data_IF_341302029874
#
_entry.id   IF_341302029874
#
_cell.length_a   1.000
_cell.length_b   1.000
_cell.length_c   1.000
_cell.angle_alpha   90.00
_cell.angle_beta   90.00
_cell.angle_gamma   90.00
#
_symmetry.space_group_name_H-M   'P 1'
#
loop_
_entity.id
_entity.type
_entity.pdbx_description
1 polymer ?
#
# COMPACT_ATOMS: atom_id res chain seq x y z
N UNK A 1 28.18 -64.96 -10.07
CA UNK A 1 26.54 -64.36 -10.27
C UNK A 1 26.22 -62.99 -9.16
N UNK A 2 26.38 -62.32 -9.27
CA UNK A 2 26.45 -61.13 -8.40
C UNK A 2 25.09 -60.10 -9.51
N UNK A 3 24.32 -60.21 -8.96
CA UNK A 3 23.21 -59.01 -9.53
C UNK A 3 23.37 -58.08 -8.83
N UNK A 4 23.24 -56.76 -9.89
CA UNK A 4 23.31 -55.60 -9.34
C UNK A 4 21.90 -55.02 -9.17
N UNK A 5 21.58 -54.64 -8.21
CA UNK A 5 20.24 -53.85 -8.44
C UNK A 5 20.61 -52.50 -8.54
N UNK A 6 19.96 -51.60 -9.53
CA UNK A 6 19.92 -50.52 -9.93
C UNK A 6 18.76 -49.65 -8.88
N UNK A 7 19.01 -48.70 -7.87
CA UNK A 7 18.09 -48.36 -7.18
C UNK A 7 17.93 -46.59 -8.19
N UNK A 8 17.02 -46.91 -8.42
CA UNK A 8 16.15 -45.84 -9.40
C UNK A 8 15.46 -44.70 -8.07
N UNK A 9 16.76 -43.77 -7.90
CA UNK A 9 16.02 -42.11 -7.52
C UNK A 9 15.64 -41.43 -8.22
N UNK A 10 14.01 -41.57 -7.89
CA UNK A 10 12.70 -40.88 -8.96
C UNK A 10 13.01 -39.17 -7.89
N UNK A 11 13.60 -38.61 -8.43
CA UNK A 11 13.30 -37.01 -7.82
C UNK A 11 11.85 -36.68 -7.58
N UNK A 12 11.27 -36.62 -7.27
CA UNK A 12 9.75 -36.22 -7.28
C UNK A 12 10.31 -34.54 -6.71
N UNK A 13 10.05 -33.83 -7.85
CA UNK A 13 9.55 -32.72 -8.06
C UNK A 13 8.65 -32.33 -7.32
N UNK A 14 8.31 -31.90 -6.18
CA UNK A 14 7.08 -31.25 -5.63
C UNK A 14 7.10 -30.23 -6.12
N UNK A 15 6.05 -30.17 -7.57
CA UNK A 15 5.91 -28.90 -8.30
C UNK A 15 4.60 -28.53 -7.08
N UNK A 16 4.49 -27.62 -6.63
CA UNK A 16 3.90 -26.45 -5.40
C UNK A 16 3.15 -26.23 -6.47
N UNK A 17 1.78 -26.92 -7.22
CA UNK A 17 1.16 -26.07 -7.89
C UNK A 17 0.25 -25.17 -7.01
N UNK A 18 0.83 -24.02 -6.53
CA UNK A 18 -0.56 -22.89 -5.86
C UNK A 18 -1.32 -22.92 -6.81
N UNK A 19 -2.54 -23.03 -6.52
CA UNK A 19 -4.31 -23.01 -7.07
C UNK A 19 -4.07 -21.60 -7.03
N UNK A 20 -3.80 -21.17 -8.33
CA UNK A 20 -4.06 -19.46 -8.41
C UNK A 20 -5.70 -19.17 -7.70
N UNK A 21 -5.75 -18.80 -6.80
CA UNK A 21 -6.32 -17.88 -6.20
C UNK A 21 -7.76 -17.57 -7.42
N UNK A 22 -9.25 -17.76 -6.82
CA UNK A 22 -10.27 -17.16 -7.72
C UNK A 22 -11.15 -16.06 -7.22
N UNK A 23 -11.40 -14.61 -7.75
CA UNK A 23 -12.13 -13.69 -7.05
C UNK A 23 -13.63 -13.36 -8.27
N UNK A 24 -14.16 -12.85 -7.13
CA UNK A 24 -15.68 -12.47 -7.38
C UNK A 24 -15.64 -10.57 -7.90
N UNK A 25 -15.57 -10.67 -9.08
CA UNK A 25 -15.08 -9.05 -9.57
C UNK A 25 -16.64 -8.50 -9.96
N UNK A 26 -16.85 -7.62 -9.18
CA UNK A 26 -18.03 -6.65 -9.37
C UNK A 26 -18.35 -5.84 -11.15
N UNK A 27 -19.24 -6.25 -11.59
CA UNK A 27 -19.78 -5.57 -12.88
C UNK A 27 -20.10 -4.28 -12.66
N UNK A 28 -20.66 -4.05 -12.06
CA UNK A 28 -21.35 -2.53 -11.10
C UNK A 28 -21.44 -2.88 -9.82
N UNK A 29 -21.92 -1.84 -9.26
CA UNK A 29 -22.03 -1.55 -7.77
C UNK A 29 -23.25 -2.36 -7.42
N UNK A 30 -22.40 -3.26 -5.96
CA UNK A 30 -23.64 -4.27 -5.78
C UNK A 30 -23.12 -4.83 -4.28
N UNK A 31 -23.72 -4.61 -3.42
CA UNK A 31 -23.58 -5.05 -1.94
C UNK A 31 -23.12 -6.39 -1.50
N UNK A 32 -22.62 -6.28 -0.67
CA UNK A 32 -21.91 -7.67 0.04
C UNK A 32 -22.81 -7.89 1.15
N UNK A 33 -23.25 -9.17 0.95
CA UNK A 33 -24.15 -9.75 2.23
C UNK A 33 -23.60 -10.41 3.22
N UNK A 34 -24.10 -10.49 4.54
CA UNK A 34 -23.93 -11.29 6.13
C UNK A 34 -24.37 -12.41 5.34
N UNK A 35 -25.16 -13.46 4.48
CA UNK A 35 -26.01 -14.42 4.29
C UNK A 35 -26.56 -14.17 2.80
N UNK A 36 -26.85 -15.16 2.61
CA UNK A 36 -27.24 -15.20 0.73
C UNK A 36 -28.83 -15.16 0.67
N UNK A 37 -29.05 -13.52 0.53
CA UNK A 37 -30.10 -13.27 0.34
C UNK A 37 -30.09 -11.31 0.93
N UNK A 38 -30.99 -11.18 -0.33
CA UNK A 38 -31.25 -9.32 -0.44
C UNK A 38 -31.54 -9.01 1.26
N UNK A 39 -32.21 -9.32 1.74
CA UNK A 39 -32.83 -9.51 3.05
C UNK A 39 -31.51 -9.31 4.37
N UNK A 40 -29.99 -10.01 4.01
CA UNK A 40 -29.60 -9.88 4.52
C UNK A 40 -28.91 -8.85 5.12
N UNK A 41 -28.26 -8.55 5.86
CA UNK A 41 -27.50 -7.50 6.94
C UNK A 41 -26.54 -7.20 5.76
N UNK A 42 -26.05 -5.69 4.93
CA UNK A 42 -25.47 -5.51 4.26
C UNK A 42 -23.94 -5.02 4.72
N UNK A 43 -22.71 -5.62 4.83
CA UNK A 43 -21.48 -5.22 5.23
C UNK A 43 -20.99 -4.23 4.55
N UNK A 44 -20.91 -3.82 3.44
CA UNK A 44 -19.92 -2.99 2.71
C UNK A 44 -21.15 -3.30 1.00
N UNK A 45 -20.77 -2.41 0.18
CA UNK A 45 -21.14 -1.94 -1.42
C UNK A 45 -19.20 -2.53 -2.01
N UNK A 46 -19.80 -2.74 -3.13
CA UNK A 46 -18.49 -3.02 -4.21
C UNK A 46 -18.88 -1.95 -5.08
N UNK A 47 -18.10 -1.40 -5.95
CA UNK A 47 -17.56 -0.37 -6.90
C UNK A 47 -17.52 -1.59 -8.13
N UNK A 48 -18.29 -0.89 -9.28
CA UNK A 48 -17.69 -2.15 -10.68
C UNK A 48 -16.46 -2.18 -11.00
N UNK A 49 -16.00 -3.87 -10.60
CA UNK A 49 -14.63 -3.96 -10.85
C UNK A 49 -13.69 -4.12 -9.66
N UNK A 50 -14.69 -3.53 -8.53
CA UNK A 50 -14.00 -4.22 -7.11
C UNK A 50 -14.26 -6.40 -7.08
N UNK A 51 -13.20 -6.75 -6.50
CA UNK A 51 -12.89 -7.92 -6.55
C UNK A 51 -12.94 -8.25 -4.93
N UNK A 52 -13.52 -9.92 -4.32
CA UNK A 52 -13.49 -10.10 -3.29
C UNK A 52 -12.86 -11.44 -3.58
N UNK A 53 -11.88 -11.87 -2.56
CA UNK A 53 -11.51 -13.73 -3.29
C UNK A 53 -12.74 -14.43 -2.97
N UNK A 54 -12.99 -15.15 -4.10
CA UNK A 54 -14.59 -16.27 -4.00
C UNK A 54 -13.95 -17.23 -3.36
N UNK A 55 -14.36 -18.21 -2.40
CA UNK A 55 -14.16 -19.37 -1.86
C UNK A 55 -14.83 -20.60 -2.52
N UNK A 56 -15.05 -20.54 -4.13
CA UNK A 56 -15.29 -21.26 -4.46
C UNK A 56 -16.18 -22.34 -4.41
N UNK A 57 -17.45 -21.80 -3.57
CA UNK A 57 -18.71 -21.82 -3.30
C UNK A 57 -19.98 -21.35 -3.60
N UNK A 58 -20.89 -21.95 -4.04
CA UNK A 58 -21.96 -21.08 -4.44
C UNK A 58 -23.31 -21.35 -3.60
N UNK A 59 -24.52 -20.64 -3.28
CA UNK A 59 -25.61 -21.48 -2.20
C UNK A 59 -26.58 -20.73 -2.73
N UNK A 60 -27.72 -21.46 -2.97
CA UNK A 60 -29.05 -20.75 -3.61
C UNK A 60 -29.92 -20.21 -2.38
N UNK A 61 -30.07 -19.31 -2.58
CA UNK A 61 -30.50 -18.01 -1.28
C UNK A 61 -32.02 -18.78 -1.85
N UNK A 62 -32.99 -18.52 -0.63
CA UNK A 62 -34.35 -18.33 -0.59
C UNK A 62 -34.90 -17.73 -1.41
N UNK A 63 -34.59 -16.89 -2.20
CA UNK A 63 -34.97 -15.71 -2.97
C UNK A 63 -34.56 -16.38 -4.40
N UNK A 64 -34.32 -18.14 -4.34
CA UNK A 64 -34.00 -18.90 -5.69
C UNK A 64 -32.76 -17.97 -6.91
N UNK A 65 -32.03 -17.11 -5.85
CA UNK A 65 -30.40 -16.34 -6.33
C UNK A 65 -29.34 -17.39 -6.23
N UNK A 66 -28.86 -17.48 -7.01
CA UNK A 66 -27.49 -18.39 -6.45
C UNK A 66 -26.44 -17.31 -6.45
N UNK A 67 -25.69 -17.17 -4.88
CA UNK A 67 -25.09 -16.19 -4.30
C UNK A 67 -23.32 -16.58 -4.11
N UNK A 68 -22.47 -16.07 -4.51
CA UNK A 68 -20.92 -16.53 -4.54
C UNK A 68 -20.79 -16.57 -3.26
N UNK A 69 -20.02 -17.28 -2.22
CA UNK A 69 -19.59 -17.10 -1.25
C UNK A 69 -17.88 -16.14 -1.29
N UNK A 70 -17.44 -15.20 -0.80
CA UNK A 70 -16.55 -14.39 -0.97
C UNK A 70 -15.85 -14.23 0.65
N UNK A 71 -15.01 -13.90 0.58
CA UNK A 71 -13.81 -13.15 2.18
C UNK A 71 -14.21 -11.48 2.02
N UNK A 72 -14.29 -11.55 3.03
CA UNK A 72 -14.52 -9.91 3.45
C UNK A 72 -14.45 -9.92 4.85
N UNK A 73 -12.92 -9.31 4.83
CA UNK A 73 -11.93 -8.64 6.03
C UNK A 73 -11.74 -10.40 6.85
N UNK A 74 -11.68 -11.50 6.48
CA UNK A 74 -11.86 -12.34 7.32
C UNK A 74 -13.08 -13.01 7.60
N UNK A 75 -13.97 -12.15 7.24
CA UNK A 75 -15.34 -13.20 7.30
C UNK A 75 -16.59 -13.61 6.22
N UNK A 76 -16.82 -14.47 6.13
CA UNK A 76 -17.78 -15.20 4.95
C UNK A 76 -18.80 -14.24 4.80
N UNK A 77 -19.25 -13.77 3.56
CA UNK A 77 -19.87 -12.94 3.11
C UNK A 77 -20.39 -13.40 1.65
N UNK A 78 -21.59 -12.75 1.11
CA UNK A 78 -22.00 -12.96 -0.15
C UNK A 78 -22.56 -12.32 -0.78
N UNK A 79 -22.38 -12.15 -2.69
CA UNK A 79 -22.64 -11.25 -3.38
C UNK A 79 -23.33 -12.32 -4.36
N UNK A 80 -24.66 -12.03 -5.32
CA UNK A 80 -25.45 -12.36 -5.93
C UNK A 80 -24.50 -12.66 -7.78
N UNK A 81 -24.18 -13.76 -7.49
CA UNK A 81 -23.17 -14.67 -8.64
C UNK A 81 -23.67 -13.61 -10.14
N UNK A 82 -25.04 -13.26 -10.34
CA UNK A 82 -24.70 -13.13 -11.70
C UNK A 82 -24.39 -11.71 -11.79
N UNK A 83 -24.07 -10.85 -10.66
CA UNK A 83 -23.76 -9.66 -11.08
C UNK A 83 -22.25 -9.33 -10.79
N UNK A 84 -21.22 -10.30 -10.73
CA UNK A 84 -19.72 -10.30 -10.31
C UNK A 84 -19.15 -11.42 -11.89
N UNK A 85 -18.05 -11.49 -12.11
CA UNK A 85 -17.03 -12.30 -13.04
C UNK A 85 -16.61 -12.82 -12.16
N UNK A 86 -16.41 -14.54 -11.86
CA UNK A 86 -15.60 -15.26 -11.45
C UNK A 86 -13.80 -15.60 -12.18
N UNK A 87 -13.38 -14.85 -12.04
CA UNK A 87 -11.48 -14.80 -12.38
C UNK A 87 -10.75 -15.16 -11.41
N UNK A 88 -9.33 -15.24 -12.54
CA UNK A 88 -8.10 -15.17 -11.04
C UNK A 88 -7.91 -14.04 -10.75
N UNK A 89 -7.76 -13.96 -9.50
CA UNK A 89 -7.04 -13.08 -8.58
C UNK A 89 -6.09 -12.09 -9.60
N UNK A 90 -6.01 -11.19 -9.75
CA UNK A 90 -5.27 -10.54 -10.34
C UNK A 90 -4.45 -9.39 -9.03
N UNK A 91 -3.63 -10.35 -8.55
CA UNK A 91 -3.13 -9.50 -7.15
C UNK A 91 -2.32 -8.31 -7.53
N UNK A 92 -2.01 -8.45 -9.03
CA UNK A 92 -1.37 -6.86 -9.12
C UNK A 92 -2.87 -5.50 -9.20
N UNK A 93 -4.30 -6.09 -9.54
CA UNK A 93 -5.04 -5.32 -9.93
C UNK A 93 -5.72 -5.15 -8.27
N UNK A 94 -5.48 -6.10 -7.28
CA UNK A 94 -5.92 -5.52 -6.09
C UNK A 94 -5.43 -4.97 -5.20
N UNK A 95 -3.53 -5.01 -5.31
CA UNK A 95 -2.81 -4.75 -4.46
C UNK A 95 -2.61 -3.07 -5.18
N UNK A 96 -3.33 -2.60 -6.77
CA UNK A 96 -2.85 -1.57 -7.39
C UNK A 96 -4.89 -0.52 -6.80
N UNK A 97 -5.51 -1.34 -6.31
CA UNK A 97 -6.69 -0.68 -5.82
C UNK A 97 -5.95 -0.53 -4.23
N UNK A 98 -5.93 -1.40 -3.30
CA UNK A 98 -5.67 -1.16 -1.98
C UNK A 98 -4.54 0.27 -1.64
N UNK A 99 -3.85 0.80 -2.99
CA UNK A 99 -3.20 1.36 -2.35
C UNK A 99 -3.86 3.08 -3.10
N UNK A 100 -4.23 3.03 -4.55
CA UNK A 100 -4.93 3.65 -4.89
C UNK A 100 -6.35 3.92 -4.47
N UNK A 101 -6.43 5.10 -3.27
CA UNK A 101 -7.72 5.19 -2.94
C UNK A 101 -8.68 6.21 -3.65
N UNK A 102 -10.32 6.20 -3.65
CA UNK A 102 -10.93 7.24 -3.98
C UNK A 102 -10.49 8.86 -3.83
N UNK A 103 -10.52 9.60 -4.38
CA UNK A 103 -9.81 10.92 -4.38
C UNK A 103 -8.50 11.09 -3.84
N UNK A 104 -7.38 10.26 -4.15
CA UNK A 104 -6.19 10.84 -4.23
C UNK A 104 -5.41 10.71 -5.42
N UNK A 105 -4.37 11.19 -5.28
CA UNK A 105 -3.40 11.49 -6.82
C UNK A 105 -3.03 10.16 -6.98
N UNK A 106 -2.56 9.84 -8.64
CA UNK A 106 -2.34 8.78 -8.77
C UNK A 106 -0.93 8.18 -8.30
N UNK A 107 -1.06 7.00 -7.87
CA UNK A 107 0.14 6.44 -7.03
C UNK A 107 0.61 5.43 -7.90
N UNK A 108 1.96 5.52 -8.41
CA UNK A 108 2.95 4.41 -8.82
C UNK A 108 2.91 3.39 -8.26
N UNK A 109 2.26 2.48 -8.43
CA UNK A 109 2.17 0.48 -7.28
C UNK A 109 3.93 0.08 -7.25
N UNK A 110 4.20 -0.19 -6.62
CA UNK A 110 5.00 -1.21 -5.94
C UNK A 110 5.46 -2.34 -7.47
N UNK A 111 4.56 -2.69 -8.01
CA UNK A 111 4.57 -3.41 -9.37
C UNK A 111 5.13 -2.24 -10.88
N UNK A 112 4.69 -1.09 -10.68
CA UNK A 112 4.62 -0.16 -11.77
C UNK A 112 6.29 -0.12 -11.93
N UNK A 113 6.92 0.50 -10.73
CA UNK A 113 7.89 0.87 -10.18
C UNK A 113 9.29 0.19 -10.42
N UNK A 114 8.54 -1.65 -10.25
CA UNK A 114 9.59 -2.75 -9.95
C UNK A 114 10.13 -2.89 -8.72
N UNK A 115 9.53 -2.53 -8.15
CA UNK A 115 9.89 -3.27 -6.64
C UNK A 115 10.45 -4.38 -6.52
N UNK A 116 11.69 -4.77 -5.41
CA UNK A 116 11.79 -6.08 -4.93
C UNK A 116 10.85 -6.27 -3.90
N UNK A 117 10.99 -7.44 -3.95
CA UNK A 117 9.62 -8.29 -2.99
C UNK A 117 10.40 -8.13 -1.19
N UNK A 118 9.88 -7.58 -0.18
CA UNK A 118 10.39 -7.33 0.94
C UNK A 118 10.81 -8.56 1.34
N UNK A 119 12.46 -8.66 2.30
CA UNK A 119 13.01 -10.10 3.04
C UNK A 119 11.87 -10.50 4.26
N UNK A 120 11.37 -10.03 4.52
CA UNK A 120 10.19 -10.26 5.89
C UNK A 120 9.37 -9.18 5.76
N UNK A 121 7.64 -9.54 5.93
CA UNK A 121 6.68 -8.89 6.43
C UNK A 121 6.75 -7.38 7.50
N UNK A 122 6.51 -6.12 7.05
CA UNK A 122 7.06 -5.40 8.13
C UNK A 122 5.84 -5.49 9.47
N UNK A 123 4.81 -6.31 9.32
CA UNK A 123 4.05 -5.92 10.10
C UNK A 123 2.95 -4.86 9.61
N UNK A 124 1.57 -5.09 10.32
CA UNK A 124 0.45 -3.87 10.00
C UNK A 124 0.34 -3.02 10.90
N UNK A 125 -0.20 -1.36 10.35
CA UNK A 125 -0.11 -0.72 11.69
C UNK A 125 -1.46 -1.36 12.62
N UNK A 126 -1.28 -0.85 13.95
CA UNK A 126 -2.10 -1.42 15.16
C UNK A 126 -3.28 -0.54 14.63
N UNK A 127 -3.44 0.40 14.81
CA UNK A 127 -4.18 1.59 14.24
C UNK A 127 -4.51 2.84 13.88
N UNK A 128 -5.52 3.71 13.11
CA UNK A 128 -5.20 4.46 12.19
C UNK A 128 -4.08 5.61 12.88
N UNK A 129 -3.58 5.58 11.62
CA UNK A 129 -1.94 6.39 12.27
C UNK A 129 -2.24 7.91 12.56
N UNK A 130 -1.79 8.85 13.65
CA UNK A 130 -1.91 9.70 14.27
C UNK A 130 -0.65 10.92 13.93
N UNK A 131 0.37 10.51 13.33
CA UNK A 131 1.38 11.29 12.72
C UNK A 131 1.53 11.35 11.32
N UNK A 132 1.46 12.39 10.26
CA UNK A 132 2.25 12.33 9.37
C UNK A 132 3.86 13.15 9.34
N UNK A 133 4.50 12.43 8.97
CA UNK A 133 5.90 12.75 8.73
C UNK A 133 6.76 13.14 7.38
N UNK A 134 7.23 14.27 7.30
CA UNK A 134 7.67 14.84 5.90
C UNK A 134 9.43 14.24 6.13
N UNK A 135 9.42 14.17 5.01
CA UNK A 135 11.02 13.69 4.82
C UNK A 135 11.65 13.85 3.44
N UNK A 136 12.69 14.11 3.29
CA UNK A 136 13.42 14.50 1.97
C UNK A 136 14.48 13.20 1.88
N UNK A 137 15.26 12.65 0.81
CA UNK A 137 16.01 11.65 0.42
C UNK A 137 17.35 12.18 0.47
N UNK A 138 17.73 13.34 0.75
CA UNK A 138 18.59 13.95 0.38
C UNK A 138 19.80 13.32 -0.94
N UNK A 139 18.92 13.40 -1.91
CA UNK A 139 19.47 13.02 -3.10
C UNK A 139 19.39 13.83 -4.01
N UNK A 140 19.73 14.00 -5.44
CA UNK A 140 19.77 14.55 -6.58
C UNK A 140 17.72 14.35 -6.46
N UNK A 141 16.84 15.47 -7.16
CA UNK A 141 16.03 15.39 -7.37
C UNK A 141 15.81 14.61 -9.16
N UNK A 142 14.11 14.03 -9.25
CA UNK A 142 13.75 13.80 -10.23
C UNK A 142 12.84 14.38 -11.03
N UNK A 143 13.37 14.73 -12.30
CA UNK A 143 11.97 15.49 -13.05
C UNK A 143 11.02 14.87 -13.90
N UNK A 144 11.13 13.28 -14.02
CA UNK A 144 10.46 12.46 -14.84
C UNK A 144 10.66 10.91 -14.42
N UNK A 145 8.96 10.85 -14.44
CA UNK A 145 8.95 9.27 -14.33
C UNK A 145 9.86 8.21 -14.23
N UNK A 146 10.72 8.01 -15.15
CA UNK A 146 11.97 7.22 -14.97
C UNK A 146 12.45 7.60 -14.45
N UNK A 147 13.27 8.92 -14.26
CA UNK A 147 14.56 9.18 -13.37
C UNK A 147 13.39 9.07 -11.41
N UNK A 148 12.23 9.43 -11.40
CA UNK A 148 11.97 9.21 -10.43
C UNK A 148 11.72 7.44 -9.71
N UNK A 149 11.45 6.78 -10.73
CA UNK A 149 11.37 4.95 -10.38
C UNK A 149 12.86 4.75 -10.24
N UNK A 150 13.94 5.55 -11.24
CA UNK A 150 15.18 4.69 -11.14
C UNK A 150 16.00 5.26 -9.61
N UNK A 151 15.79 6.55 -9.16
CA UNK A 151 15.57 7.20 -7.76
C UNK A 151 15.21 6.23 -6.72
N UNK A 152 13.79 5.99 -6.53
CA UNK A 152 13.19 4.94 -5.51
C UNK A 152 13.67 3.83 -5.78
N UNK A 153 14.17 2.95 -6.88
CA UNK A 153 14.81 1.71 -6.57
C UNK A 153 15.91 1.60 -5.78
N UNK A 154 16.90 2.79 -5.95
CA UNK A 154 18.09 3.26 -5.36
C UNK A 154 18.01 3.00 -3.90
N UNK A 155 16.94 3.82 -3.18
CA UNK A 155 16.07 4.29 -2.32
C UNK A 155 15.76 2.98 -1.56
N UNK A 156 15.22 1.95 -2.04
CA UNK A 156 15.12 0.46 -1.84
C UNK A 156 16.15 -0.33 -1.61
N UNK A 157 17.15 -0.31 -2.22
CA UNK A 157 18.30 -0.91 -2.43
C UNK A 157 19.02 -0.46 -1.01
N UNK A 158 18.90 1.02 -0.98
CA UNK A 158 20.16 1.52 0.00
C UNK A 158 19.14 1.04 1.22
N UNK A 159 18.49 0.97 1.57
CA UNK A 159 17.64 0.62 2.72
C UNK A 159 17.79 -1.35 3.00
N UNK A 160 17.65 -2.25 1.67
CA UNK A 160 17.77 -3.30 2.08
C UNK A 160 18.65 -3.84 1.82
N UNK A 161 20.06 -3.21 1.42
CA UNK A 161 21.57 -3.81 0.97
C UNK A 161 22.57 -3.10 1.73
N UNK A 162 21.84 -2.12 2.72
CA UNK A 162 23.19 -1.19 3.37
C UNK A 162 22.47 -0.80 5.32
N UNK A 163 21.17 -0.64 5.36
CA UNK A 163 20.87 -0.84 6.30
C UNK A 163 19.92 -2.33 6.50
N UNK A 164 19.96 -2.91 5.82
CA UNK A 164 19.95 -4.33 6.22
C UNK A 164 18.12 -4.73 6.62
N UNK A 165 17.09 -3.28 6.08
CA UNK A 165 16.08 -3.67 6.32
C UNK A 165 15.29 -4.70 5.87
N UNK A 166 14.22 -5.12 6.12
CA UNK A 166 13.28 -5.87 5.01
C UNK A 166 12.44 -5.07 3.92
N UNK A 167 13.08 -3.67 3.25
CA UNK A 167 12.04 -2.71 2.42
C UNK A 167 12.55 -1.84 2.74
N UNK A 168 12.16 -0.56 1.69
CA UNK A 168 12.18 0.53 1.59
C UNK A 168 11.57 1.15 2.67
N UNK A 169 12.01 2.21 3.60
CA UNK A 169 11.42 2.86 5.23
C UNK A 169 10.45 3.46 4.70
N UNK A 170 9.86 4.10 3.65
CA UNK A 170 9.25 5.27 3.85
C UNK A 170 7.37 4.50 3.71
N UNK A 171 6.43 5.19 3.65
CA UNK A 171 5.16 4.67 3.59
C UNK A 171 4.78 5.26 1.88
N UNK A 172 5.09 5.89 1.55
CA UNK A 172 5.44 6.65 0.23
C UNK A 172 6.18 7.67 0.11
N UNK A 173 6.86 7.89 -1.47
CA UNK A 173 7.80 8.85 -1.97
C UNK A 173 7.16 9.63 -2.82
N UNK A 174 7.66 10.56 -3.35
CA UNK A 174 7.18 11.61 -3.89
C UNK A 174 8.10 12.35 -5.08
N UNK A 175 7.87 12.42 -6.57
CA UNK A 175 8.56 13.13 -7.02
C UNK A 175 8.57 14.34 -7.30
N UNK A 176 9.83 15.07 -7.84
CA UNK A 176 9.30 16.14 -8.91
C UNK A 176 8.28 16.45 -10.23
N UNK A 177 8.36 15.07 -10.64
CA UNK A 177 7.61 14.81 -11.96
C UNK A 177 6.17 14.90 -11.29
N UNK A 178 5.37 15.20 -10.16
CA UNK A 178 4.10 15.26 -9.42
C UNK A 178 4.03 13.78 -9.47
N UNK A 179 4.52 12.85 -9.34
CA UNK A 179 3.98 11.28 -8.64
C UNK A 179 4.29 11.06 -7.73
N UNK A 180 3.36 10.39 -7.25
CA UNK A 180 3.41 9.38 -5.24
C UNK A 180 3.71 8.02 -5.88
N UNK A 181 4.81 7.23 -5.48
CA UNK A 181 5.39 6.79 -5.54
C UNK A 181 5.28 5.60 -4.36
N UNK A 182 4.55 4.39 -4.46
CA UNK A 182 4.06 3.25 -3.28
C UNK A 182 5.63 2.72 -3.02
N UNK A 183 5.64 3.06 -1.45
CA UNK A 183 6.43 2.53 -0.51
C UNK A 183 5.65 1.23 0.24
N UNK A 184 5.82 1.88 1.25
CA UNK A 184 5.29 0.69 1.95
C UNK A 184 3.26 0.71 2.24
N UNK A 185 2.99 1.81 1.40
CA UNK A 185 1.69 1.81 1.53
C UNK A 185 1.05 2.33 2.74
N UNK A 186 -0.47 2.34 2.89
CA UNK A 186 -1.09 3.02 3.90
C UNK A 186 -1.16 1.87 5.29
N UNK A 187 -0.81 0.89 5.05
CA UNK A 187 -1.12 -0.13 6.30
C UNK A 187 -0.15 -0.66 6.99
N UNK A 188 0.98 -0.65 6.42
CA UNK A 188 2.39 -1.12 6.46
C UNK A 188 2.93 -0.56 7.74
N UNK A 189 4.30 -1.09 8.94
CA UNK A 189 4.44 -0.58 9.60
C UNK A 189 6.05 0.31 8.51
N UNK A 190 6.10 1.14 8.75
CA UNK A 190 7.07 2.23 8.10
C UNK A 190 8.80 1.70 9.02
N UNK A 191 9.87 2.42 8.48
CA UNK A 191 10.95 2.18 9.10
C UNK A 191 11.57 3.61 8.67
N UNK A 192 10.93 4.91 8.68
CA UNK A 192 11.23 6.25 8.49
C UNK A 192 11.60 7.26 10.09
N UNK A 193 11.12 6.96 11.05
CA UNK A 193 11.31 7.41 11.93
C UNK A 193 10.93 6.80 13.57
N UNK A 194 12.03 6.60 14.18
CA UNK A 194 11.97 5.70 15.17
C UNK A 194 11.34 6.25 16.59
N UNK A 195 10.27 5.27 16.66
CA UNK A 195 9.57 5.08 17.80
C UNK A 195 7.88 5.70 17.41
N UNK A 196 8.39 6.52 16.06
CA UNK A 196 6.89 6.65 15.70
C UNK A 196 6.35 5.44 14.41
N UNK A 197 7.27 4.21 13.72
CA UNK A 197 6.76 3.86 12.79
C UNK A 197 5.86 3.31 12.85
N UNK A 198 5.14 3.13 14.34
CA UNK A 198 3.89 2.22 14.29
C UNK A 198 3.01 3.05 14.37
N UNK A 199 2.91 3.78 14.53
CA UNK A 199 1.45 5.26 14.50
C UNK A 199 1.36 6.00 13.81
N UNK A 200 2.72 6.47 12.54
CA UNK A 200 3.01 7.70 11.84
C UNK A 200 3.38 6.98 10.19
N UNK A 201 2.51 7.75 9.20
CA UNK A 201 3.30 7.38 7.86
C UNK A 201 4.45 8.57 7.06
N UNK A 202 5.29 7.82 6.47
CA UNK A 202 6.37 8.73 6.22
C UNK A 202 6.22 8.53 4.66
N UNK A 203 6.10 10.20 4.30
CA UNK A 203 5.52 11.03 3.34
C UNK A 203 7.05 11.75 3.10
N UNK A 204 8.48 10.61 2.02
CA UNK A 204 9.50 11.41 1.30
C UNK A 204 9.90 11.99 0.65
N UNK A 205 9.87 13.40 0.25
CA UNK A 205 9.93 14.17 -1.11
C UNK A 205 11.62 13.46 -1.53
N UNK A 206 11.50 13.26 -3.13
CA UNK A 206 13.29 12.95 -3.70
C UNK A 206 13.58 14.23 -3.83
N UNK A 207 14.29 14.84 -3.08
CA UNK A 207 15.93 15.71 -3.44
C UNK A 207 16.39 15.85 -2.34
N UNK A 208 17.20 16.85 -2.38
CA UNK A 208 18.22 17.49 -0.97
C UNK A 208 17.42 18.96 -0.64
N UNK A 209 16.73 18.88 0.34
CA UNK A 209 15.72 20.21 0.16
C UNK A 209 16.57 21.26 1.14
N UNK A 210 17.86 21.73 1.34
CA UNK A 210 18.59 22.18 1.98
C UNK A 210 18.35 23.79 2.15
N UNK A 211 18.49 23.96 0.55
CA UNK A 211 18.96 25.19 0.18
C UNK A 211 17.60 25.58 -0.50
N UNK A 212 16.56 24.79 -1.18
CA UNK A 212 15.28 25.14 -1.86
C UNK A 212 13.92 24.12 -1.51
N UNK A 213 13.13 24.51 -2.06
CA UNK A 213 11.96 24.08 -1.61
C UNK A 213 11.50 23.01 -2.87
N UNK A 214 11.10 21.92 -2.74
CA UNK A 214 10.26 21.09 -3.98
C UNK A 214 9.60 21.70 -4.86
N UNK A 215 9.75 21.64 -6.31
CA UNK A 215 8.47 22.18 -6.94
C UNK A 215 6.95 22.16 -6.61
N UNK A 216 6.01 22.95 -7.03
CA UNK A 216 4.55 22.72 -7.04
C UNK A 216 4.00 21.59 -7.10
N UNK A 217 4.80 20.96 -8.24
CA UNK A 217 4.28 19.24 -8.64
C UNK A 217 4.23 18.39 -7.06
N UNK A 218 4.87 18.23 -6.54
CA UNK A 218 5.64 17.37 -5.85
C UNK A 218 5.05 17.78 -4.45
N UNK A 219 4.81 19.35 -4.31
CA UNK A 219 3.98 19.88 -2.84
C UNK A 219 2.67 19.65 -3.07
N UNK A 220 2.37 19.88 -4.07
CA UNK A 220 0.56 19.59 -4.25
C UNK A 220 0.57 17.83 -4.12
N UNK A 221 1.28 16.99 -5.07
CA UNK A 221 1.33 15.66 -4.83
C UNK A 221 0.92 15.45 -3.53
N UNK A 222 2.15 15.86 -2.18
CA UNK A 222 2.40 15.25 -0.77
C UNK A 222 1.08 15.93 -0.22
N UNK A 223 0.17 16.98 -0.73
CA UNK A 223 -0.63 17.64 0.03
C UNK A 223 -1.99 16.46 0.00
N UNK A 224 -2.17 16.36 -1.13
CA UNK A 224 -3.29 15.78 -1.71
C UNK A 224 -3.22 14.33 -1.35
N UNK A 225 -2.01 13.75 -0.86
CA UNK A 225 -1.97 12.36 -0.80
C UNK A 225 -2.67 12.15 0.94
N UNK A 226 -1.98 13.23 1.29
CA UNK A 226 -2.46 13.54 3.11
C UNK A 226 -3.75 13.25 3.58
N UNK A 227 -4.36 14.44 2.00
CA UNK A 227 -5.61 14.99 2.49
C UNK A 227 -6.92 13.57 2.07
N UNK A 228 -6.34 12.75 0.74
CA UNK A 228 -7.09 11.83 0.77
C UNK A 228 -6.97 10.31 1.66
N UNK A 229 -5.65 10.60 2.57
CA UNK A 229 -5.60 9.36 3.47
C UNK A 229 -6.30 9.77 4.38
N UNK A 230 -6.63 11.22 4.48
CA UNK A 230 -7.86 11.36 5.94
C UNK A 230 -9.08 11.32 5.61
N UNK A 231 -9.16 11.21 4.39
CA UNK A 231 -10.69 11.17 3.63
C UNK A 231 -11.30 9.65 3.54
N UNK A 232 -9.94 8.75 3.42
CA UNK A 232 -10.40 7.24 3.25
C UNK A 232 -10.02 6.77 4.84
N UNK A 233 -10.13 7.40 5.47
CA UNK A 233 -9.43 6.93 7.27
C UNK A 233 -7.88 6.01 7.63
N UNK A 234 -7.26 6.43 6.55
CA UNK A 234 -5.63 6.18 6.35
C UNK A 234 -4.85 6.92 7.28
N UNK A 235 -5.18 7.97 7.54
CA UNK A 235 -4.67 9.16 8.37
C UNK A 235 -5.82 9.20 9.38
N UNK A 236 -5.42 9.69 10.59
CA UNK A 236 -6.71 10.66 11.70
C UNK A 236 -6.89 11.82 10.96
N UNK A 237 -8.16 12.31 11.16
CA UNK A 237 -8.66 13.77 11.13
C UNK A 237 -7.83 14.42 12.18
N UNK A 238 -7.33 14.65 13.16
CA UNK A 238 -6.36 15.07 14.00
C UNK A 238 -5.03 14.90 14.14
N UNK A 239 -4.62 14.14 13.14
CA UNK A 239 -3.32 14.00 13.39
C UNK A 239 -2.43 15.16 12.83
N UNK A 240 -0.71 14.52 13.54
CA UNK A 240 -0.26 15.92 13.76
C UNK A 240 1.01 15.57 12.56
N UNK A 241 0.91 16.69 11.81
CA UNK A 241 2.34 16.61 11.23
C UNK A 241 3.32 17.11 11.31
N UNK A 242 4.84 16.64 11.57
CA UNK A 242 6.06 16.44 11.95
C UNK A 242 7.29 16.43 10.63
N UNK A 243 7.91 17.29 10.67
CA UNK A 243 9.34 17.17 9.92
C UNK A 243 9.85 15.69 10.56
N UNK A 244 10.62 15.54 9.95
CA UNK A 244 11.56 14.26 10.68
C UNK A 244 12.40 14.67 12.08
N UNK A 245 12.87 15.75 11.40
CA UNK A 245 13.79 16.83 12.78
C UNK A 245 13.34 17.31 13.82
N UNK A 246 11.68 17.27 13.97
CA UNK A 246 11.04 17.60 15.37
C UNK A 246 11.58 15.74 16.23
N UNK A 247 11.28 15.54 15.94
CA UNK A 247 11.22 14.14 16.81
C UNK A 247 12.64 13.21 16.91
N UNK A 248 13.88 13.43 15.78
CA UNK A 248 14.67 12.81 15.71
C UNK A 248 15.97 13.70 15.65
N UNK A 249 17.24 13.38 15.49
CA UNK A 249 18.37 13.70 15.48
C UNK A 249 18.91 13.80 14.37
N UNK A 250 18.13 14.42 12.78
CA UNK A 250 18.57 14.67 11.67
C UNK A 250 18.18 15.76 11.19
N UNK A 251 19.13 16.73 10.27
CA UNK A 251 18.59 17.21 9.46
C UNK A 251 17.28 17.79 8.06
N UNK A 252 17.07 15.99 8.73
CA UNK A 252 15.78 16.00 7.49
C UNK A 252 14.61 16.31 7.91
N UNK A 253 13.92 17.26 7.18
CA UNK A 253 13.46 16.86 5.76
C UNK A 253 14.37 18.14 4.83
N UNK A 254 15.23 18.81 5.54
CA UNK A 254 16.45 19.46 4.55
C UNK A 254 15.48 21.35 4.95
N UNK A 255 16.37 22.42 5.32
CA UNK A 255 15.76 23.45 6.27
C UNK A 255 14.76 24.14 5.50
N UNK A 256 14.83 24.37 3.95
CA UNK A 256 14.24 24.80 3.12
C UNK A 256 12.30 24.10 3.21
N UNK A 257 12.69 23.00 2.96
CA UNK A 257 11.62 22.45 3.34
C UNK A 257 10.65 22.44 4.76
N UNK A 258 11.61 21.80 5.77
CA UNK A 258 11.28 21.97 6.95
C UNK A 258 10.83 23.27 7.80
N UNK A 259 11.17 24.74 7.12
CA UNK A 259 10.41 26.22 7.21
C UNK A 259 9.45 26.27 5.83
N UNK A 260 8.94 25.29 5.20
CA UNK A 260 7.85 25.63 4.73
C UNK A 260 6.60 24.68 4.97
N UNK A 261 7.14 23.74 5.41
CA UNK A 261 5.82 22.70 6.22
C UNK A 261 5.62 23.22 7.65
N UNK A 262 6.36 24.12 8.07
CA UNK A 262 5.60 24.80 9.36
C UNK A 262 4.38 25.81 9.42
N UNK A 263 4.32 26.33 8.06
CA UNK A 263 2.98 26.77 7.81
C UNK A 263 1.91 25.77 7.10
N UNK A 264 2.03 24.62 7.35
CA UNK A 264 1.34 23.56 6.72
C UNK A 264 -0.16 23.39 8.09
N UNK A 265 -1.13 22.99 7.70
CA UNK A 265 -2.33 22.67 8.97
C UNK A 265 -1.80 21.38 9.43
N UNK A 266 -2.30 21.00 10.62
CA UNK A 266 -1.81 20.20 11.41
C UNK A 266 0.23 20.18 11.71
N UNK A 267 0.42 20.70 11.29
CA UNK A 267 1.94 21.24 11.88
C UNK A 267 1.61 21.48 13.45
N UNK A 268 2.87 20.74 14.30
CA UNK A 268 3.27 21.34 15.56
C UNK A 268 4.82 20.80 15.68
N UNK A 269 5.75 21.90 16.19
CA UNK A 269 6.88 21.24 16.80
C UNK A 269 6.88 20.69 18.02
N UNK A 270 7.50 19.05 17.80
CA UNK A 270 7.58 18.44 19.02
C UNK A 270 8.14 18.93 19.87
N UNK A 271 7.70 19.25 21.23
CA UNK A 271 8.18 20.24 22.27
C UNK A 271 8.42 18.74 23.40
N UNK A 272 9.61 18.40 23.25
CA UNK A 272 10.19 17.17 24.16
C UNK A 272 10.23 17.62 25.81
#
# INVERSE_FOLDING_TARGET
MISRFLVCFALLACINTAFAEQCACAKMPINVHAGPSHTSHTLTSLSGADCLTYNEHDEIGQDGITWANVDYKGQKAWIAKSYVNIELCNVDKQIKRAVQLSGCPHIVTRSEWGARAPTTHPGHLPATPKYAFIHHGASAACHTKAQCISTVKSYQNYHMDSHHWSDIGYSFIIGEDGNVYEGRGWDEIGAHTLNYNSVGLGFCMIGNFMDHVPNDAALNAVKQLIACGVANHKISSTYILHGHRDVGQTECPGNKLYDLIQGWPHYSRHQG
#
